data_IF_677131340632
#
_entry.id   IF_677131340632
#
_cell.length_a   1.000
_cell.length_b   1.000
_cell.length_c   1.000
_cell.angle_alpha   90.00
_cell.angle_beta   90.00
_cell.angle_gamma   90.00
#
_symmetry.space_group_name_H-M   'P 1'
#
loop_
_entity.id
_entity.type
_entity.pdbx_description
1 polymer ?
#
# COMPACT_ATOMS: atom_id res chain seq x y z
N UNK A 1 -13.01 -19.22 -5.35
CA UNK A 1 -11.79 -18.77 -4.42
C UNK A 1 -11.63 -17.53 -4.15
N UNK A 2 -11.78 -16.25 -4.48
CA UNK A 2 -12.05 -15.17 -4.06
C UNK A 2 -12.80 -14.98 -2.84
N UNK A 3 -14.30 -15.18 -3.27
CA UNK A 3 -15.06 -15.55 -2.24
C UNK A 3 -15.35 -16.42 -1.04
N UNK A 4 -14.53 -17.56 -1.45
CA UNK A 4 -14.68 -18.66 -0.54
C UNK A 4 -13.33 -17.76 0.76
N UNK A 5 -12.25 -17.25 0.18
CA UNK A 5 -11.32 -17.08 0.77
C UNK A 5 -11.76 -15.24 1.92
N UNK A 6 -13.02 -14.52 1.04
CA UNK A 6 -13.35 -13.48 2.22
C UNK A 6 -14.37 -14.23 3.15
N UNK A 7 -15.16 -14.97 2.68
CA UNK A 7 -15.81 -16.04 3.77
C UNK A 7 -15.01 -16.38 5.13
N UNK A 8 -14.16 -17.13 4.20
CA UNK A 8 -13.23 -17.46 5.55
C UNK A 8 -12.43 -16.56 6.58
N UNK A 9 -11.91 -15.62 6.22
CA UNK A 9 -11.02 -14.63 6.80
C UNK A 9 -11.93 -13.86 7.73
N UNK A 10 -13.26 -13.27 7.34
CA UNK A 10 -14.58 -13.31 8.27
C UNK A 10 -14.64 -13.90 9.06
N UNK A 11 -15.15 -15.56 8.87
CA UNK A 11 -15.23 -15.91 9.52
C UNK A 11 -13.92 -16.13 11.10
N UNK A 12 -12.63 -15.93 10.59
CA UNK A 12 -11.57 -15.86 11.38
C UNK A 12 -11.74 -14.39 12.37
N UNK A 13 -11.80 -12.95 11.59
CA UNK A 13 -12.26 -12.27 12.59
C UNK A 13 -13.34 -12.20 13.35
N UNK A 14 -14.34 -12.96 13.25
CA UNK A 14 -15.42 -13.06 13.85
C UNK A 14 -15.39 -14.12 15.42
N UNK A 15 -14.01 -14.64 14.88
CA UNK A 15 -13.65 -15.65 16.31
C UNK A 15 -12.59 -15.07 16.74
N UNK A 16 -11.80 -14.11 16.21
CA UNK A 16 -10.67 -13.24 17.07
C UNK A 16 -10.75 -12.14 16.36
N UNK A 17 -11.35 -11.25 17.21
CA UNK A 17 -11.69 -9.73 16.34
C UNK A 17 -10.64 -8.66 16.43
N UNK A 18 -9.25 -8.89 17.65
CA UNK A 18 -8.20 -8.61 17.65
C UNK A 18 -7.46 -8.55 16.53
N UNK A 19 -7.46 -9.73 15.94
CA UNK A 19 -7.00 -10.39 14.56
C UNK A 19 -5.21 -10.36 14.83
N UNK A 20 -4.76 -10.79 16.23
CA UNK A 20 -3.17 -11.32 16.11
C UNK A 20 -2.71 -11.61 15.17
N UNK A 21 -3.86 -12.57 14.05
CA UNK A 21 -2.57 -13.32 13.33
C UNK A 21 -2.63 -12.48 11.69
N UNK A 22 -2.97 -11.18 11.97
CA UNK A 22 -3.43 -10.01 10.68
C UNK A 22 -4.13 -10.94 9.68
N UNK A 23 -5.46 -11.53 9.86
CA UNK A 23 -6.22 -12.00 8.79
C UNK A 23 -6.79 -10.81 7.66
N UNK A 24 -7.03 -9.56 8.71
CA UNK A 24 -7.23 -8.31 8.46
C UNK A 24 -7.09 -7.76 7.24
N UNK A 25 -5.34 -7.99 7.04
CA UNK A 25 -4.78 -7.24 5.91
C UNK A 25 -5.15 -8.09 4.69
N UNK A 26 -5.76 -9.13 4.53
CA UNK A 26 -6.14 -9.56 3.35
C UNK A 26 -7.53 -9.67 2.88
N UNK A 27 -8.32 -8.88 3.78
CA UNK A 27 -9.40 -8.99 3.59
C UNK A 27 -10.15 -7.83 2.51
N UNK A 28 -9.54 -6.89 2.58
CA UNK A 28 -9.87 -4.94 1.51
C UNK A 28 -9.04 -5.62 0.27
N UNK A 29 -7.69 -6.41 -0.07
CA UNK A 29 -7.36 -6.75 -1.05
C UNK A 29 -8.38 -7.82 -1.96
N UNK A 30 -8.84 -8.89 -1.01
CA UNK A 30 -10.00 -9.72 -1.65
C UNK A 30 -11.19 -9.08 -2.06
N UNK A 31 -11.29 -8.55 -1.57
CA UNK A 31 -12.66 -7.46 -2.09
C UNK A 31 -12.80 -6.81 -3.04
N UNK A 32 -11.01 -6.15 -3.10
CA UNK A 32 -11.39 -5.54 -4.24
C UNK A 32 -10.99 -6.26 -5.53
N UNK A 33 -10.54 -7.69 -5.65
CA UNK A 33 -10.48 -8.50 -6.53
C UNK A 33 -12.24 -9.63 -6.90
N UNK A 34 -12.57 -9.23 -6.28
CA UNK A 34 -14.45 -9.79 -6.19
C UNK A 34 -15.36 -8.60 -6.96
N UNK A 35 -14.76 -7.36 -6.79
CA UNK A 35 -15.24 -6.43 -7.21
C UNK A 35 -16.27 -5.83 -6.10
N UNK A 36 -16.42 -6.23 -4.96
CA UNK A 36 -16.88 -5.77 -4.27
C UNK A 36 -16.25 -4.28 -3.39
N UNK A 37 -16.56 -3.50 -4.21
CA UNK A 37 -15.53 -1.79 -4.13
C UNK A 37 -16.08 -1.15 -3.24
N UNK A 38 -16.84 -1.03 -2.50
CA UNK A 38 -18.20 -0.40 -1.51
C UNK A 38 -17.12 -1.27 -0.52
N UNK A 39 -17.24 -2.07 0.24
CA UNK A 39 -16.87 -3.02 0.92
C UNK A 39 -15.04 -2.99 0.93
N UNK A 40 -14.90 -3.21 0.14
CA UNK A 40 -13.38 -2.66 0.36
C UNK A 40 -12.88 -1.63 0.34
N UNK A 41 -13.78 -0.25 0.17
CA UNK A 41 -13.14 0.72 0.43
C UNK A 41 -13.20 0.97 2.01
N UNK A 42 -14.13 0.72 2.54
CA UNK A 42 -14.64 0.71 3.94
C UNK A 42 -13.24 0.29 4.52
N UNK A 43 -12.71 -0.96 4.45
CA UNK A 43 -11.70 -1.91 5.21
C UNK A 43 -10.42 -1.39 4.93
N UNK A 44 -10.04 -1.01 3.71
CA UNK A 44 -9.08 0.13 3.56
C UNK A 44 -9.14 0.95 3.98
N UNK A 45 -9.69 1.89 3.82
CA UNK A 45 -9.70 3.42 4.61
C UNK A 45 -9.59 3.33 6.15
N UNK A 46 -10.46 2.40 6.97
CA UNK A 46 -10.17 2.05 7.81
C UNK A 46 -8.95 1.90 8.55
N UNK A 47 -7.72 0.76 8.00
CA UNK A 47 -7.09 0.85 8.39
C UNK A 47 -6.12 0.71 7.48
N UNK A 48 -5.72 1.80 6.22
CA UNK A 48 -4.44 2.03 5.50
C UNK A 48 -3.64 3.02 6.37
N UNK A 49 -3.73 3.72 7.39
CA UNK A 49 -2.78 4.55 8.00
C UNK A 49 -2.10 3.32 9.43
N UNK A 50 -2.41 2.19 9.35
CA UNK A 50 -2.04 1.04 9.97
C UNK A 50 -0.98 0.45 9.04
N UNK A 51 -1.76 -0.19 7.83
CA UNK A 51 -1.06 -1.04 7.08
C UNK A 51 -0.47 -0.28 5.57
N UNK A 52 0.64 -0.12 5.50
CA UNK A 52 0.87 0.41 4.50
C UNK A 52 0.54 0.05 2.78
N UNK A 53 0.28 -1.28 2.44
CA UNK A 53 -0.17 -1.79 1.24
C UNK A 53 -1.52 -1.04 0.61
N UNK A 54 -2.60 -1.07 2.32
CA UNK A 54 -3.93 -0.20 1.48
C UNK A 54 -4.20 1.37 0.98
N UNK A 55 -2.84 2.10 1.31
CA UNK A 55 -3.04 3.07 0.77
C UNK A 55 -2.57 3.06 -0.88
N UNK A 56 -1.77 1.75 -1.77
CA UNK A 56 -1.91 1.80 -2.59
C UNK A 56 -3.25 0.68 -3.60
N UNK A 57 -3.92 -0.26 -2.96
CA UNK A 57 -5.13 -0.55 -3.41
C UNK A 57 -6.21 -0.02 -3.12
N UNK A 58 -6.44 1.30 -2.24
CA UNK A 58 -7.20 2.24 -2.16
C UNK A 58 -7.05 3.05 -3.16
N UNK A 59 -5.91 3.58 -3.79
CA UNK A 59 -5.49 4.45 -4.85
C UNK A 59 -5.62 3.73 -5.91
N UNK A 60 -5.63 2.31 -6.40
CA UNK A 60 -6.30 1.52 -7.33
C UNK A 60 -7.42 1.51 -7.19
N UNK A 61 -8.69 1.06 -6.38
CA UNK A 61 -9.85 1.74 -6.74
C UNK A 61 -10.40 2.68 -6.50
N UNK A 62 -9.81 3.82 -6.27
CA UNK A 62 -10.38 5.45 -6.73
C UNK A 62 -10.31 5.53 -8.44
N UNK A 63 -8.81 5.21 -8.82
CA UNK A 63 -8.97 4.90 -9.87
C UNK A 63 -9.43 4.36 -10.94
N UNK A 64 -9.62 3.05 -10.49
CA UNK A 64 -10.77 2.06 -11.76
C UNK A 64 -12.25 3.01 -11.33
N UNK A 65 -12.38 3.74 -10.14
CA UNK A 65 -13.62 4.52 -10.02
C UNK A 65 -13.70 5.81 -10.77
N UNK A 66 -12.48 6.14 -11.57
CA UNK A 66 -12.53 7.85 -12.59
C UNK A 66 -11.80 8.32 -11.42
N UNK A 67 -11.89 8.53 -10.23
CA UNK A 67 -11.62 9.55 -9.27
C UNK A 67 -10.05 9.70 -8.84
N UNK A 68 -9.74 9.89 -9.96
CA UNK A 68 -8.13 10.94 -10.34
C UNK A 68 -7.68 11.50 -8.81
N UNK A 69 -8.15 12.79 -8.48
CA UNK A 69 -8.16 12.81 -7.59
C UNK A 69 -7.65 12.33 -6.11
N UNK A 70 -8.67 11.44 -5.78
CA UNK A 70 -8.80 10.77 -4.36
C UNK A 70 -7.47 9.12 -4.48
N UNK A 71 -7.35 9.08 -6.00
CA UNK A 71 -6.00 8.29 -6.17
C UNK A 71 -4.87 8.31 -6.00
N UNK A 72 -4.68 9.86 -6.58
CA UNK A 72 -3.36 10.57 -6.39
C UNK A 72 -3.27 10.75 -5.06
N UNK A 73 -4.24 11.00 -4.37
CA UNK A 73 -3.95 11.95 -2.70
C UNK A 73 -3.61 9.92 -1.65
N UNK A 74 -4.16 9.06 -2.10
CA UNK A 74 -4.20 7.84 -1.35
C UNK A 74 -2.64 7.14 -2.37
N UNK A 75 -2.34 7.32 -3.38
CA UNK A 75 -0.86 6.90 -4.06
C UNK A 75 0.10 7.70 -3.07
N UNK A 76 -0.27 9.10 -3.14
CA UNK A 76 0.81 9.70 -2.11
C UNK A 76 1.07 9.68 -0.99
N UNK A 77 0.32 9.38 -0.17
CA UNK A 77 -0.26 8.75 1.37
C UNK A 77 0.91 7.27 1.15
N UNK A 78 0.54 6.51 0.25
CA UNK A 78 1.51 5.12 0.27
C UNK A 78 2.81 5.30 -0.31
N UNK A 79 3.29 6.01 -1.37
CA UNK A 79 4.15 6.63 -1.21
C UNK A 79 5.62 7.07 -0.31
N UNK A 80 4.66 7.63 0.41
CA UNK A 80 4.99 8.15 1.85
C UNK A 80 5.41 7.21 3.07
N UNK A 81 4.06 6.44 3.57
CA UNK A 81 4.09 5.29 4.49
C UNK A 81 5.35 3.65 3.73
N UNK A 82 5.45 3.40 2.39
CA UNK A 82 6.41 2.61 1.64
C UNK A 82 6.44 3.23 0.04
N UNK A 83 7.45 3.46 0.08
CA UNK A 83 7.82 3.93 -1.00
C UNK A 83 8.76 2.80 -2.31
N UNK A 84 8.59 1.52 -1.08
CA UNK A 84 9.34 -0.05 -2.29
C UNK A 84 7.89 0.06 -3.09
N UNK A 85 6.83 -0.33 -2.20
CA UNK A 85 6.38 -0.90 -3.35
C UNK A 85 5.45 0.10 -4.75
N UNK A 86 5.82 1.40 -4.50
CA UNK A 86 5.89 2.13 -5.79
C UNK A 86 7.32 1.77 -6.83
N UNK A 87 8.34 1.58 -6.04
CA UNK A 87 9.17 1.29 -7.09
C UNK A 87 8.92 -0.04 -7.49
N UNK A 88 8.47 -0.92 -6.90
CA UNK A 88 8.41 -2.55 -7.34
C UNK A 88 7.21 -2.24 -8.85
N UNK A 89 6.13 -1.66 -7.95
CA UNK A 89 5.19 -1.98 -9.63
C UNK A 89 5.79 -0.89 -10.73
N UNK A 90 6.75 -0.05 -10.29
CA UNK A 90 7.14 0.10 -11.57
C UNK A 90 8.41 -0.02 -12.09
N UNK A 91 8.92 -1.45 -11.48
CA UNK A 91 9.78 -2.20 -12.20
C UNK A 91 11.55 -2.25 -11.99
N UNK A 92 11.34 -1.62 -10.71
CA UNK A 92 12.58 -2.06 -9.91
C UNK A 92 12.14 -2.82 -9.02
N UNK A 93 12.28 -4.17 -8.90
CA UNK A 93 11.56 -5.38 -8.57
C UNK A 93 12.70 -5.36 -6.99
N UNK A 94 13.63 -4.71 -7.02
CA UNK A 94 14.72 -5.39 -5.34
C UNK A 94 15.66 -3.90 -5.26
N UNK A 95 14.34 -2.32 -4.79
CA UNK A 95 14.76 -1.47 -4.54
C UNK A 95 15.50 -1.92 -3.18
N UNK A 96 16.76 -0.71 -3.33
CA UNK A 96 17.68 -0.19 -2.02
C UNK A 96 17.11 -0.28 -0.98
N UNK A 97 17.33 -0.50 0.16
CA UNK A 97 16.89 -0.03 1.45
C UNK A 97 17.51 1.15 1.58
N UNK A 98 16.37 2.48 2.03
CA UNK A 98 16.49 3.49 2.62
C UNK A 98 17.15 3.64 3.95
N UNK A 99 18.14 4.22 4.32
CA UNK A 99 18.85 4.44 5.62
C UNK A 99 17.99 4.85 6.90
N UNK A 100 16.55 4.64 6.90
CA UNK A 100 15.62 5.55 8.30
C UNK A 100 14.89 4.26 8.37
N UNK A 101 14.28 4.54 9.74
CA UNK A 101 13.52 3.66 10.75
C UNK A 101 12.29 3.25 9.24
N UNK A 102 11.88 1.86 9.60
CA UNK A 102 10.89 1.47 9.17
C UNK A 102 9.75 1.02 10.39
N UNK A 103 8.57 1.28 10.20
CA UNK A 103 7.31 0.56 10.85
C UNK A 103 7.27 -0.86 10.01
N UNK A 104 6.55 -1.80 10.99
CA UNK A 104 6.26 -2.79 10.37
C UNK A 104 5.90 -3.01 9.54
N UNK A 105 4.99 -2.25 8.57
CA UNK A 105 4.89 -2.35 7.03
C UNK A 105 5.71 -1.46 5.75
N UNK A 106 6.24 -0.83 6.73
CA UNK A 106 7.37 0.01 5.67
C UNK A 106 8.36 0.02 5.13
N UNK A 107 8.64 -1.76 5.59
CA UNK A 107 10.35 -1.57 4.92
C UNK A 107 9.60 -2.67 3.55
N UNK A 108 10.75 -3.08 2.60
CA UNK A 108 11.31 -3.21 1.55
C UNK A 108 10.25 -4.84 1.67
N UNK A 109 10.99 -5.64 2.36
CA UNK A 109 10.05 -6.91 2.74
C UNK A 109 8.35 -6.89 2.54
N UNK A 110 7.83 -6.29 3.43
CA UNK A 110 6.51 -5.89 3.45
C UNK A 110 5.93 -5.65 1.55
N UNK A 111 6.87 -4.55 0.96
CA UNK A 111 6.89 -4.04 -0.56
C UNK A 111 6.98 -5.61 -1.45
N UNK A 112 7.72 -6.47 -1.07
CA UNK A 112 7.99 -7.48 -2.06
C UNK A 112 6.71 -9.14 -1.67
N UNK A 113 6.46 -9.23 -0.72
CA UNK A 113 5.63 -9.72 -0.08
C UNK A 113 4.07 -9.37 -0.71
N UNK A 114 3.59 -8.08 -0.76
CA UNK A 114 2.63 -7.65 -1.43
C UNK A 114 2.72 -7.96 -2.90
N UNK A 115 3.73 -7.05 -3.43
CA UNK A 115 3.81 -7.69 -5.15
C UNK A 115 3.74 -8.91 -5.42
N UNK A 116 4.10 -9.87 -4.70
CA UNK A 116 4.52 -11.29 -5.39
C UNK A 116 3.05 -11.92 -4.91
N UNK A 117 1.82 -11.11 -3.90
CA UNK A 117 0.52 -11.50 -3.39
C UNK A 117 -0.29 -10.90 -4.75
N UNK A 118 0.30 -9.61 -5.21
CA UNK A 118 -1.36 -8.87 -5.61
C UNK A 118 -0.80 -8.03 -7.07
N UNK A 119 0.61 -8.53 -7.49
CA UNK A 119 1.06 -8.18 -8.92
C UNK A 119 -0.33 -8.64 -9.87
N UNK A 120 -0.83 -9.58 -10.06
CA UNK A 120 -1.92 -10.60 -10.86
C UNK A 120 -2.87 -9.50 -10.82
N UNK A 121 -3.11 -9.01 -9.83
CA UNK A 121 -4.44 -7.46 -10.02
C UNK A 121 -3.98 -6.49 -10.50
N UNK A 122 -2.57 -5.86 -10.42
CA UNK A 122 -2.10 -5.10 -10.91
C UNK A 122 -1.86 -4.90 -12.63
N UNK A 123 -1.45 -6.25 -13.12
CA UNK A 123 -1.04 -6.39 -14.12
C UNK A 123 -3.03 -6.66 -14.94
N UNK A 124 -4.00 -6.83 -14.85
CA UNK A 124 -5.25 -6.63 -15.21
C UNK A 124 -5.54 -4.78 -15.54
N UNK A 125 -4.68 -3.53 -14.82
CA UNK A 125 -5.04 -2.41 -15.18
C UNK A 125 -3.71 -1.70 -15.51
N UNK A 126 -2.91 -2.05 -16.56
CA UNK A 126 -1.42 -1.30 -16.95
C UNK A 126 -1.85 0.24 -16.89
N UNK A 127 -3.22 0.64 -16.69
CA UNK A 127 -2.98 2.52 -16.73
C UNK A 127 -2.93 2.53 -15.41
N UNK A 128 -3.42 1.91 -14.60
CA UNK A 128 -3.10 2.12 -13.07
C UNK A 128 -1.39 2.26 -12.96
N UNK A 129 -0.80 1.26 -13.43
CA UNK A 129 0.79 1.56 -13.23
C UNK A 129 0.96 2.55 -13.67
N UNK A 130 0.92 2.73 -15.26
CA UNK A 130 1.18 4.21 -15.72
C UNK A 130 0.74 5.05 -14.97
N UNK A 131 -0.12 5.30 -14.58
CA UNK A 131 -0.51 6.63 -13.53
C UNK A 131 0.59 6.62 -11.99
N UNK A 132 0.74 5.50 -11.60
CA UNK A 132 1.32 5.40 -10.59
C UNK A 132 2.98 6.42 -10.83
N UNK A 133 2.91 4.97 -12.09
CA UNK A 133 4.63 5.67 -12.53
C UNK A 133 4.89 6.96 -12.59
N UNK A 134 4.14 7.88 -13.60
CA UNK A 134 3.65 9.55 -14.23
C UNK A 134 3.51 10.40 -12.40
N UNK A 135 2.80 9.78 -11.57
CA UNK A 135 2.90 10.09 -10.30
C UNK A 135 4.13 10.49 -9.26
N UNK A 136 4.07 9.29 -9.20
CA UNK A 136 5.48 8.98 -8.10
C UNK A 136 7.03 9.77 -9.12
N UNK A 137 7.03 10.02 -9.84
CA UNK A 137 8.10 10.46 -11.04
C UNK A 137 7.82 12.26 -11.15
N UNK A 138 6.45 12.70 -10.60
CA UNK A 138 6.27 13.88 -10.95
C UNK A 138 6.99 14.64 -9.95
N UNK A 139 7.45 15.92 -10.31
CA UNK A 139 8.25 16.83 -9.70
C UNK A 139 8.05 16.92 -8.38
N UNK A 140 6.34 17.97 -8.15
CA UNK A 140 5.92 17.70 -6.91
C UNK A 140 6.20 16.71 -5.45
N UNK A 141 5.67 15.61 -6.35
CA UNK A 141 5.75 14.48 -5.64
C UNK A 141 6.75 13.81 -5.24
N UNK A 142 8.43 14.24 -5.93
CA UNK A 142 9.28 13.60 -5.52
C UNK A 142 9.95 14.75 -4.33
N UNK A 143 9.64 16.36 -4.70
CA UNK A 143 9.84 17.04 -3.68
C UNK A 143 9.39 16.85 -2.47
N UNK A 144 8.10 16.40 -2.23
CA UNK A 144 7.85 16.19 -1.15
C UNK A 144 8.03 14.81 -0.50
N UNK A 145 8.00 13.57 -1.30
CA UNK A 145 9.06 12.68 -1.03
C UNK A 145 10.41 12.65 -0.21
N UNK A 146 10.88 13.91 -0.97
CA UNK A 146 12.06 13.97 -0.24
C UNK A 146 12.70 14.80 0.86
N UNK A 147 11.46 15.34 1.17
CA UNK A 147 11.49 16.45 2.22
C UNK A 147 11.29 15.27 3.58
N UNK A 148 10.13 14.50 3.31
CA UNK A 148 10.03 13.15 4.35
C UNK A 148 11.03 12.66 4.96
N UNK A 149 11.83 12.57 3.74
CA UNK A 149 12.68 11.01 3.90
C UNK A 149 13.96 11.85 4.89
N UNK A 150 14.09 13.53 4.41
CA UNK A 150 14.70 14.17 5.35
C UNK A 150 14.47 14.10 6.69
N UNK A 151 13.50 14.11 6.79
CA UNK A 151 12.91 14.58 8.41
C UNK A 151 13.15 12.89 8.73
N UNK A 152 12.99 11.85 7.98
CA UNK A 152 12.74 10.65 8.95
C UNK A 152 14.20 10.14 9.05
N UNK A 153 14.97 10.86 8.14
CA UNK A 153 16.85 10.47 8.43
C UNK A 153 17.26 11.46 9.68
N UNK A 154 16.61 12.77 9.53
CA UNK A 154 17.23 13.47 11.32
C UNK A 154 16.40 12.92 12.56
N UNK A 155 15.48 12.00 12.23
CA UNK A 155 15.08 11.26 13.39
C UNK A 155 16.12 10.17 13.61
N UNK A 156 16.47 9.39 13.25
CA UNK A 156 17.15 8.52 13.06
C UNK A 156 18.39 9.23 13.96
N UNK A 157 19.09 10.05 13.28
CA UNK A 157 20.64 10.54 13.33
C UNK A 157 20.60 11.25 14.84
N UNK A 158 19.14 11.33 15.79
CA UNK A 158 18.75 11.70 16.66
C UNK A 158 18.84 10.29 18.15
N UNK A 159 18.66 8.86 17.33
CA UNK A 159 18.76 8.02 17.97
C UNK A 159 20.32 7.73 17.65
N UNK A 160 20.86 7.28 17.28
CA UNK A 160 21.90 7.06 16.77
C UNK A 160 23.15 8.01 18.28
N UNK A 161 22.81 8.70 18.72
CA UNK A 161 23.63 9.31 20.27
C UNK A 161 23.20 8.52 21.47
N UNK A 162 23.05 7.48 21.64
CA UNK A 162 22.34 6.65 22.68
C UNK A 162 23.74 5.52 22.74
#
# INVERSE_FOLDING_TARGET
RHQDAIMLIEKILDYNPEDNHGARWLLGPELLRTGAHEQARHILQEHADEFSPYWYELGLLHFLNGELVKAATAFRRGFAANTYIAEILCGNLHPFPLAVWHNFSGGPDTAEDYYATYHPLWGQYPEALLFVNWLYNHSSVLHERAEIIKCAEMLMQEDDFE
#
